data_IF_570118948385
#
_entry.id   IF_570118948385
#
_cell.length_a   1.000
_cell.length_b   1.000
_cell.length_c   1.000
_cell.angle_alpha   90.00
_cell.angle_beta   90.00
_cell.angle_gamma   90.00
#
_symmetry.space_group_name_H-M   'P 1'
#
loop_
_entity.id
_entity.type
_entity.pdbx_description
1 polymer ?
#
# COMPACT_ATOMS: atom_id res chain seq x y z
N UNK A 1 -9.97 -4.69 -24.39
CA UNK A 1 -10.52 -4.18 -23.39
C UNK A 1 -10.71 -3.98 -22.69
N UNK A 2 -10.34 -3.88 -22.48
CA UNK A 2 -11.03 -3.86 -21.33
C UNK A 2 -11.28 -2.83 -20.82
N UNK A 3 -11.24 -3.05 -21.02
CA UNK A 3 -11.83 -2.66 -19.84
C UNK A 3 -11.85 -2.39 -18.76
N UNK A 4 -12.25 -2.64 -18.91
CA UNK A 4 -12.55 -2.28 -17.82
C UNK A 4 -12.62 -1.91 -17.18
N UNK A 5 -12.90 -1.22 -16.92
CA UNK A 5 -13.48 -0.78 -16.39
C UNK A 5 -14.01 -0.59 -15.31
N UNK A 6 -14.43 -0.35 -15.29
CA UNK A 6 -14.37 0.04 -14.46
C UNK A 6 -15.56 0.21 -13.52
N UNK A 7 -16.11 0.53 -13.21
CA UNK A 7 -17.15 0.37 -12.89
C UNK A 7 -16.26 1.08 -11.87
N UNK A 8 -17.11 1.42 -11.48
CA UNK A 8 -16.64 2.38 -10.94
C UNK A 8 -17.33 2.31 -9.74
N UNK A 9 -16.60 1.45 -8.87
CA UNK A 9 -17.11 1.92 -7.43
C UNK A 9 -17.29 2.92 -6.17
N UNK A 10 -18.06 3.40 -5.72
CA UNK A 10 -17.80 4.88 -4.91
C UNK A 10 -16.92 4.90 -3.84
N UNK A 11 -15.88 3.43 -4.12
CA UNK A 11 -14.51 3.76 -2.96
C UNK A 11 -13.69 4.91 -4.04
N UNK A 12 -12.86 5.20 -2.61
CA UNK A 12 -11.83 6.02 -2.74
C UNK A 12 -10.63 5.67 -3.77
N UNK A 13 -10.21 6.03 -4.40
CA UNK A 13 -9.11 5.23 -5.35
C UNK A 13 -7.48 5.89 -4.53
N UNK A 14 -6.78 4.87 -4.37
CA UNK A 14 -5.63 4.88 -3.64
C UNK A 14 -4.59 4.62 -4.23
N UNK A 15 -3.60 5.15 -4.91
CA UNK A 15 -2.27 5.08 -5.38
C UNK A 15 -1.42 4.25 -4.43
N UNK A 16 -0.65 3.63 -4.79
CA UNK A 16 0.32 3.24 -3.76
C UNK A 16 2.01 3.40 -4.81
N UNK A 17 3.26 3.96 -3.88
CA UNK A 17 3.75 4.19 -4.84
C UNK A 17 4.73 3.10 -3.65
N UNK A 18 5.86 2.08 -3.92
CA UNK A 18 6.59 1.35 -3.57
C UNK A 18 8.01 1.81 -4.30
N UNK A 19 8.80 2.09 -3.00
CA UNK A 19 10.47 1.98 -3.51
C UNK A 19 11.48 1.37 -2.61
N UNK A 20 12.18 0.73 -3.33
CA UNK A 20 13.17 0.13 -1.99
C UNK A 20 14.77 1.02 -2.52
N UNK A 21 15.13 0.76 -1.25
CA UNK A 21 16.80 1.51 -1.09
C UNK A 21 17.45 0.81 0.33
N UNK A 22 18.46 0.58 -0.43
CA UNK A 22 19.43 0.48 0.59
C UNK A 22 18.88 -0.47 2.26
N UNK A 23 18.13 -1.54 1.77
CA UNK A 23 17.42 -2.31 3.05
C UNK A 23 16.32 -1.48 3.70
N UNK A 24 15.66 -0.30 2.94
CA UNK A 24 14.45 0.41 3.44
C UNK A 24 13.49 -0.02 2.21
N UNK A 25 12.09 -0.17 2.46
CA UNK A 25 11.04 -0.07 1.63
C UNK A 25 10.35 1.01 2.06
N UNK A 26 10.14 2.12 1.37
CA UNK A 26 8.99 2.90 1.70
C UNK A 26 7.80 3.22 0.62
N UNK A 27 6.88 3.57 1.18
CA UNK A 27 5.55 3.06 0.76
C UNK A 27 4.65 4.23 0.91
N UNK A 28 4.55 5.04 -0.41
CA UNK A 28 3.37 6.44 0.10
C UNK A 28 2.35 6.31 -0.68
N UNK A 29 1.24 6.66 -0.17
CA UNK A 29 -0.09 6.74 -0.62
C UNK A 29 -0.81 7.99 -0.64
N UNK A 30 -1.12 8.26 -1.90
CA UNK A 30 -1.82 9.00 -2.36
C UNK A 30 -3.93 8.59 -2.35
N UNK A 31 -4.80 10.06 -2.56
CA UNK A 31 -5.98 9.77 -2.51
C UNK A 31 -6.15 10.50 -4.02
N UNK A 32 -6.96 10.21 -4.55
CA UNK A 32 -7.85 11.10 -5.94
C UNK A 32 -7.44 12.24 -5.67
N UNK A 33 -6.98 13.41 -4.59
CA UNK A 33 -6.94 14.44 -5.17
C UNK A 33 -5.46 14.42 -4.90
N UNK A 34 -4.51 13.14 -4.67
CA UNK A 34 -3.51 14.00 -4.25
C UNK A 34 -2.71 13.87 -2.64
N UNK A 35 -3.70 13.95 -1.62
CA UNK A 35 -3.69 13.83 -0.43
C UNK A 35 -3.55 12.80 -0.06
N UNK A 36 -2.92 12.91 1.28
CA UNK A 36 -2.13 11.82 2.09
C UNK A 36 -3.88 10.79 2.34
N UNK A 37 -4.03 10.02 2.24
CA UNK A 37 -5.59 8.89 2.63
C UNK A 37 -5.47 8.86 4.53
N UNK A 38 -6.62 9.39 4.68
CA UNK A 38 -6.86 8.99 6.20
C UNK A 38 -7.20 7.08 6.36
N UNK A 39 -6.78 6.94 6.94
CA UNK A 39 -6.77 4.92 7.09
C UNK A 39 -7.25 4.33 8.32
N UNK A 40 -8.53 3.90 8.47
CA UNK A 40 -9.15 2.81 9.58
C UNK A 40 -7.76 1.29 9.54
N UNK A 41 -7.92 1.35 10.89
CA UNK A 41 -7.26 0.32 11.37
C UNK A 41 -7.68 -1.64 11.09
N UNK A 42 -6.86 -2.44 10.50
CA UNK A 42 -7.34 -3.53 10.45
C UNK A 42 -6.53 -4.66 11.08
N UNK A 43 -7.10 -5.17 12.25
CA UNK A 43 -6.62 -6.03 13.06
C UNK A 43 -4.84 -5.08 13.73
N UNK A 44 -5.60 -4.09 14.37
CA UNK A 44 -4.72 -2.97 15.35
C UNK A 44 -3.50 -2.40 13.73
N UNK A 45 -3.57 -2.62 13.05
CA UNK A 45 -2.66 -2.21 12.02
C UNK A 45 -3.38 -1.11 10.75
N UNK A 46 -2.53 -0.55 10.37
CA UNK A 46 -3.50 0.35 9.47
C UNK A 46 -3.00 0.00 7.94
N UNK A 47 -2.06 -0.53 7.95
CA UNK A 47 -1.69 -1.14 6.54
C UNK A 47 -0.81 -2.85 6.58
N UNK A 48 -1.33 -3.70 6.12
CA UNK A 48 -0.49 -4.76 5.73
C UNK A 48 -0.08 -5.16 4.37
N UNK A 49 1.29 -5.33 4.32
CA UNK A 49 2.41 -5.53 2.97
C UNK A 49 2.48 -6.74 2.41
N UNK A 50 2.77 -6.96 2.02
CA UNK A 50 3.28 -8.64 1.27
C UNK A 50 4.04 -8.33 -0.21
N UNK A 51 5.24 -8.71 -0.27
CA UNK A 51 5.93 -9.21 -1.22
C UNK A 51 6.18 -10.67 -2.07
N UNK A 52 5.95 -10.88 -3.06
CA UNK A 52 6.40 -12.09 -3.31
C UNK A 52 7.06 -11.85 -4.50
N UNK A 53 8.51 -12.63 -4.61
CA UNK A 53 9.16 -13.29 -5.82
C UNK A 53 8.68 -13.22 -7.41
N UNK A 54 9.22 -13.34 -7.87
CA UNK A 54 8.43 -13.39 -8.90
C UNK A 54 8.70 -14.98 -9.80
N UNK A 55 9.47 -15.40 -8.73
CA UNK A 55 9.59 -16.87 -8.68
C UNK A 55 9.25 -17.94 -7.83
N UNK A 56 7.99 -16.80 -7.12
CA UNK A 56 7.65 -17.80 -5.75
C UNK A 56 8.12 -18.09 -4.80
N UNK A 57 9.82 -17.91 -4.59
CA UNK A 57 9.87 -18.70 -3.61
C UNK A 57 10.21 -18.07 -2.20
N UNK A 58 10.32 -16.29 -2.55
CA UNK A 58 9.91 -15.57 -1.71
C UNK A 58 9.00 -14.92 -1.25
N UNK A 59 8.43 -15.01 -0.06
CA UNK A 59 7.04 -14.53 0.45
C UNK A 59 7.33 -13.81 2.09
N UNK A 60 7.06 -12.12 2.24
CA UNK A 60 7.09 -11.58 3.36
C UNK A 60 5.70 -10.87 3.51
N UNK A 61 5.16 -11.06 4.82
CA UNK A 61 4.23 -10.35 5.08
C UNK A 61 4.88 -9.54 6.23
N UNK A 62 4.44 -8.35 5.76
CA UNK A 62 5.30 -7.07 6.60
C UNK A 62 4.18 -6.06 7.49
N UNK A 63 4.72 -5.76 8.51
CA UNK A 63 3.64 -4.33 9.18
C UNK A 63 4.64 -3.00 8.95
N UNK A 64 4.28 -2.40 7.90
CA UNK A 64 5.22 -0.94 8.12
C UNK A 64 4.89 -0.37 9.07
N UNK A 65 6.19 0.51 9.49
CA UNK A 65 5.56 1.76 10.49
C UNK A 65 5.26 2.94 9.88
N UNK A 66 4.51 3.51 10.24
CA UNK A 66 4.06 4.44 9.46
C UNK A 66 4.63 5.80 10.18
N UNK A 67 5.34 6.99 9.35
CA UNK A 67 5.96 7.68 9.61
C UNK A 67 5.01 9.29 9.92
N UNK A 68 4.54 9.32 8.71
CA UNK A 68 3.38 10.33 8.99
C UNK A 68 1.90 9.81 7.90
N UNK A 69 1.27 10.82 8.06
CA UNK A 69 -0.03 10.38 7.13
C UNK A 69 0.41 10.33 5.52
N UNK A 70 0.20 9.02 5.34
CA UNK A 70 0.66 8.85 3.83
C UNK A 70 1.90 7.89 3.76
N UNK A 71 2.68 8.48 4.68
CA UNK A 71 4.35 7.42 4.14
C UNK A 71 4.21 6.58 5.45
N UNK A 72 4.95 5.09 4.87
CA UNK A 72 5.18 4.18 5.81
C UNK A 72 6.09 3.59 5.40
N UNK A 73 6.93 2.82 6.09
CA UNK A 73 8.34 2.67 6.14
C UNK A 73 8.79 1.10 6.83
N UNK A 74 9.39 0.37 6.15
CA UNK A 74 9.83 -0.98 6.55
C UNK A 74 11.30 -0.94 6.53
N UNK A 75 12.46 -1.66 7.31
CA UNK A 75 13.13 -1.98 7.51
C UNK A 75 13.30 -3.58 7.22
N UNK A 76 13.87 -3.83 5.89
CA UNK A 76 13.60 -4.97 5.29
C UNK A 76 14.71 -5.18 4.24
N UNK A 77 15.67 -6.48 4.25
CA UNK A 77 16.73 -6.39 3.51
C UNK A 77 16.33 -7.00 2.08
N UNK A 78 16.54 -7.12 1.02
CA UNK A 78 15.70 -8.00 0.13
C UNK A 78 16.91 -8.68 -0.89
N UNK A 79 16.45 -9.69 -1.27
CA UNK A 79 17.47 -10.38 -2.43
C UNK A 79 17.71 -9.51 -3.64
N UNK A 80 18.37 -9.56 -4.39
CA UNK A 80 18.11 -9.13 -5.84
C UNK A 80 17.31 -9.79 -6.66
N UNK A 81 15.95 -9.19 -7.49
CA UNK A 81 15.56 -9.92 -8.09
C UNK A 81 13.72 -8.94 -8.07
N UNK A 82 12.88 -9.46 -9.04
CA UNK A 82 11.79 -8.35 -9.56
C UNK A 82 10.74 -9.30 -8.26
N UNK A 83 9.78 -8.45 -7.50
CA UNK A 83 8.93 -9.24 -6.51
C UNK A 83 7.38 -8.03 -6.57
N UNK A 84 6.56 -8.83 -6.70
CA UNK A 84 5.12 -8.39 -6.68
C UNK A 84 4.80 -7.19 -5.26
N UNK A 85 4.37 -6.48 -5.28
CA UNK A 85 4.06 -6.00 -3.98
C UNK A 85 2.53 -5.63 -3.74
N UNK A 86 1.91 -6.21 -2.65
CA UNK A 86 0.25 -5.71 -2.60
C UNK A 86 -0.01 -5.00 -0.90
N UNK A 87 -0.58 -4.17 -1.36
CA UNK A 87 -0.70 -3.11 -0.28
C UNK A 87 -2.14 -3.25 -0.34
N UNK A 88 -2.49 -3.59 1.07
CA UNK A 88 -3.68 -3.60 1.74
C UNK A 88 -4.33 -2.44 2.92
N UNK A 89 -5.31 -1.73 2.19
CA UNK A 89 -5.39 -0.79 3.56
C UNK A 89 -6.55 -0.12 3.27
N UNK A 90 -7.46 0.22 4.61
CA UNK A 90 -8.40 0.38 4.17
C UNK A 90 -8.88 2.01 4.57
N UNK A 91 -9.70 3.16 3.61
CA UNK A 91 -9.56 4.35 3.94
C UNK A 91 -10.83 4.44 4.42
N UNK A 92 -10.49 5.67 5.34
CA UNK A 92 -11.65 5.68 6.35
C UNK A 92 -12.88 6.65 5.42
N UNK A 93 -14.43 6.31 5.87
CA UNK A 93 -15.60 6.78 4.55
C UNK A 93 -16.09 8.22 5.44
N UNK A 94 -15.71 8.44 6.23
CA UNK A 94 -16.33 9.63 6.65
C UNK A 94 -15.86 10.37 5.72
N UNK A 95 -15.40 11.12 4.70
CA UNK A 95 -15.58 12.20 3.67
C UNK A 95 -16.71 12.32 3.10
N UNK A 96 -17.58 11.22 2.87
CA UNK A 96 -18.03 11.04 2.24
C UNK A 96 -19.88 11.03 2.71
N UNK A 97 -19.57 11.68 3.98
CA UNK A 97 -20.86 12.11 4.88
C UNK A 97 -21.51 13.70 4.41
N UNK A 98 -20.84 14.15 2.97
CA UNK A 98 -21.20 15.56 3.28
C UNK A 98 -22.62 15.33 2.53
#
# INVERSE_FOLDING_TARGET
>A
MNHNHEYHSNKPEIKANVVYRDGNIEITLEDEFNNAPLLDTMHEKEMHFVLVSNDMEKYYHLHPQKKHEGLFIINQQLEPGTYQAFVDVTPKNHVYSV
#
